data_IF_709428000098
#
_entry.id   IF_709428000098
#
_cell.length_a   1.000
_cell.length_b   1.000
_cell.length_c   1.000
_cell.angle_alpha   90.00
_cell.angle_beta   90.00
_cell.angle_gamma   90.00
#
_symmetry.space_group_name_H-M   'P 1'
#
loop_
_entity.id
_entity.type
_entity.pdbx_description
1 polymer ?
#
# COMPACT_ATOMS: atom_id res chain seq x y z
N UNK A 1 -7.64 -16.11 28.86
CA UNK A 1 -7.09 -15.07 29.69
C UNK A 1 -6.24 -13.78 29.09
N UNK A 2 -6.99 -12.50 28.65
CA UNK A 2 -6.86 -11.29 28.13
C UNK A 2 -5.81 -10.57 29.04
N UNK A 3 -4.02 -10.62 29.22
CA UNK A 3 -3.58 -9.95 29.63
C UNK A 3 -4.00 -7.96 28.80
N UNK A 4 -5.08 -7.44 29.72
CA UNK A 4 -4.91 -5.89 29.49
C UNK A 4 -3.64 -5.36 29.17
N UNK A 5 -2.94 -5.48 28.31
CA UNK A 5 -1.71 -4.36 28.04
C UNK A 5 -1.93 -3.34 28.60
N UNK A 6 -1.39 -2.81 29.44
CA UNK A 6 -2.21 -1.19 30.26
C UNK A 6 -0.77 -0.15 29.53
N UNK A 7 -0.69 0.09 27.55
CA UNK A 7 0.27 0.57 27.49
C UNK A 7 0.38 2.20 27.99
N UNK A 8 -0.48 2.61 28.78
CA UNK A 8 -0.43 3.71 29.49
C UNK A 8 0.66 4.13 30.50
N UNK A 9 1.40 2.58 31.25
CA UNK A 9 2.68 2.93 31.91
C UNK A 9 3.68 3.18 30.98
N UNK A 10 3.95 4.73 31.19
CA UNK A 10 4.87 5.93 30.79
C UNK A 10 6.61 5.59 31.09
N UNK A 11 7.09 5.16 30.16
CA UNK A 11 8.99 5.15 30.57
C UNK A 11 9.09 6.07 32.06
N UNK A 12 9.52 5.62 32.90
CA UNK A 12 9.98 6.54 34.11
C UNK A 12 11.37 7.06 33.38
N UNK A 13 11.30 8.28 33.42
CA UNK A 13 12.86 9.54 33.23
C UNK A 13 13.66 9.24 34.29
N UNK A 14 14.51 8.05 33.72
CA UNK A 14 15.25 8.72 34.89
C UNK A 14 16.26 9.83 34.73
N UNK A 15 16.31 10.29 36.19
CA UNK A 15 17.05 11.60 36.30
C UNK A 15 18.52 11.09 37.34
N UNK A 16 19.13 11.35 36.20
CA UNK A 16 20.70 10.84 36.87
C UNK A 16 21.30 12.44 38.14
N UNK A 17 21.73 11.40 38.65
CA UNK A 17 22.44 12.75 39.95
C UNK A 17 23.00 13.65 39.44
N UNK A 18 23.33 14.92 39.30
CA UNK A 18 24.62 16.02 38.88
C UNK A 18 25.77 15.68 39.09
N UNK A 19 26.51 15.29 38.45
CA UNK A 19 27.62 15.25 38.43
C UNK A 19 28.38 16.24 38.87
N UNK A 20 29.75 16.18 39.53
CA UNK A 20 30.82 17.14 40.04
C UNK A 20 31.51 17.53 38.97
N UNK A 21 32.19 19.01 38.97
CA UNK A 21 32.81 19.55 38.00
C UNK A 21 34.04 18.53 36.61
N UNK A 22 34.47 17.59 38.47
CA UNK A 22 35.66 16.30 37.50
C UNK A 22 35.05 15.57 36.75
N UNK A 23 33.88 15.15 37.20
CA UNK A 23 33.39 14.14 36.29
C UNK A 23 32.42 14.36 35.40
N UNK A 24 31.77 15.64 35.47
CA UNK A 24 31.54 16.35 34.10
C UNK A 24 32.54 16.25 32.90
N UNK A 25 33.45 16.73 33.33
CA UNK A 25 34.61 17.28 33.18
C UNK A 25 35.20 15.81 31.86
N UNK A 26 35.29 14.42 32.84
CA UNK A 26 35.44 13.30 32.75
C UNK A 26 34.31 12.70 31.60
N UNK A 27 32.99 12.65 31.54
CA UNK A 27 32.01 12.55 30.81
C UNK A 27 32.07 13.31 29.49
N UNK A 28 32.77 14.54 29.21
CA UNK A 28 32.97 15.10 28.06
C UNK A 28 33.71 14.47 27.28
N UNK A 29 34.97 14.28 28.03
CA UNK A 29 36.01 13.59 27.34
C UNK A 29 35.81 12.26 26.62
N UNK A 30 34.92 11.68 27.81
CA UNK A 30 34.38 10.06 27.61
C UNK A 30 33.49 10.12 26.24
N UNK A 31 32.63 11.57 25.86
CA UNK A 31 31.81 11.18 24.84
C UNK A 31 32.27 11.83 23.42
N UNK A 32 33.23 12.52 24.03
CA UNK A 32 33.94 13.07 22.43
C UNK A 32 35.11 11.91 22.12
N UNK A 33 35.47 11.06 23.08
CA UNK A 33 36.56 10.32 22.51
C UNK A 33 35.16 8.80 21.67
N UNK A 34 34.19 8.81 22.58
CA UNK A 34 33.16 7.89 22.20
C UNK A 34 32.75 8.07 20.55
N UNK A 35 31.96 9.78 20.63
CA UNK A 35 32.11 10.22 18.89
C UNK A 35 33.23 9.90 18.16
N UNK A 36 34.83 10.34 18.13
CA UNK A 36 35.38 9.60 17.37
C UNK A 36 35.85 8.16 16.89
N UNK A 37 35.02 7.70 17.98
CA UNK A 37 35.16 6.08 17.60
C UNK A 37 33.51 5.29 17.41
N UNK A 38 32.50 6.76 16.90
CA UNK A 38 31.25 6.29 15.99
C UNK A 38 30.59 5.53 17.44
N UNK A 39 30.83 5.09 18.55
CA UNK A 39 29.64 5.11 19.75
C UNK A 39 28.82 6.16 20.28
N UNK A 40 27.84 5.73 20.58
CA UNK A 40 26.74 6.72 20.93
C UNK A 40 25.99 5.79 22.04
N UNK A 41 26.31 6.07 23.60
CA UNK A 41 25.58 5.75 24.45
C UNK A 41 24.23 5.80 24.92
N UNK A 42 23.58 4.47 25.25
CA UNK A 42 21.95 4.34 25.14
C UNK A 42 21.22 5.13 26.24
N UNK A 43 21.91 5.03 27.62
CA UNK A 43 21.44 6.02 28.33
C UNK A 43 21.09 7.35 28.09
N UNK A 44 21.68 7.44 26.92
CA UNK A 44 21.18 9.26 26.14
C UNK A 44 20.49 8.96 25.01
N UNK A 45 19.85 7.51 24.87
CA UNK A 45 19.22 7.86 23.33
C UNK A 45 17.62 6.95 23.80
N UNK A 46 17.55 5.83 25.11
CA UNK A 46 16.71 5.47 25.27
C UNK A 46 15.00 5.39 24.96
N UNK A 47 14.92 6.43 25.04
CA UNK A 47 13.43 7.25 25.21
C UNK A 47 13.22 6.76 23.66
N UNK A 48 13.90 7.73 22.58
CA UNK A 48 14.17 7.55 21.16
C UNK A 48 14.07 6.77 20.73
N UNK A 49 14.84 5.55 21.44
CA UNK A 49 14.99 4.29 20.29
C UNK A 49 14.17 2.89 20.60
N UNK A 50 13.51 3.15 21.77
CA UNK A 50 12.31 2.75 22.41
C UNK A 50 11.65 3.14 23.09
N UNK A 51 10.69 3.81 21.92
CA UNK A 51 9.63 4.70 22.99
C UNK A 51 8.61 3.05 23.33
N UNK A 52 7.24 3.32 24.01
CA UNK A 52 6.41 2.90 24.87
C UNK A 52 5.48 2.32 23.27
N UNK A 53 5.72 3.14 22.42
CA UNK A 53 4.23 2.76 21.27
C UNK A 53 4.92 3.42 19.80
N UNK A 54 5.04 2.72 18.56
CA UNK A 54 5.17 3.45 17.92
C UNK A 54 4.88 5.00 17.43
N UNK A 55 6.16 5.66 16.94
CA UNK A 55 6.04 7.29 16.93
C UNK A 55 6.58 7.28 15.28
N UNK A 56 5.56 7.28 14.44
CA UNK A 56 5.76 7.13 12.99
C UNK A 56 6.65 8.61 12.49
N UNK A 57 7.44 8.62 12.13
CA UNK A 57 7.85 9.95 11.22
C UNK A 57 6.81 10.57 10.03
N UNK A 58 6.46 9.65 9.26
CA UNK A 58 5.43 9.72 8.34
C UNK A 58 3.98 10.32 9.23
N UNK A 59 3.56 11.29 8.43
CA UNK A 59 2.06 12.03 9.07
C UNK A 59 0.88 11.40 8.44
N UNK A 60 0.01 11.61 8.63
CA UNK A 60 -1.45 11.26 8.23
C UNK A 60 -1.55 12.91 7.30
N UNK A 61 -1.58 12.40 5.74
CA UNK A 61 -2.03 13.20 4.30
C UNK A 61 -2.81 12.94 3.57
N UNK A 62 -3.50 13.52 2.87
CA UNK A 62 -4.33 13.16 1.81
C UNK A 62 -3.79 13.54 0.21
N UNK A 63 -4.04 13.11 -0.71
CA UNK A 63 -3.71 13.67 -2.11
C UNK A 63 -4.93 14.03 -2.60
N UNK A 64 -5.50 14.95 -2.70
CA UNK A 64 -6.49 15.53 -4.36
C UNK A 64 -6.50 14.70 -5.25
N UNK A 65 -7.31 14.06 -6.07
CA UNK A 65 -7.25 13.62 -7.24
C UNK A 65 -7.16 14.79 -8.68
N UNK A 66 -7.76 15.88 -8.34
CA UNK A 66 -8.62 16.29 -9.33
C UNK A 66 -6.62 17.23 -9.37
N UNK A 67 -6.00 17.43 -8.58
CA UNK A 67 -4.48 17.75 -8.80
C UNK A 67 -3.46 16.66 -9.16
N UNK A 68 -3.91 15.44 -8.77
CA UNK A 68 -2.57 14.55 -9.11
C UNK A 68 -3.23 14.29 -11.06
N UNK A 69 -4.43 14.19 -11.55
CA UNK A 69 -4.58 13.88 -12.92
C UNK A 69 -4.42 15.22 -13.30
N UNK A 70 -4.08 16.66 -12.90
CA UNK A 70 -3.95 17.33 -13.65
C UNK A 70 -2.16 17.05 -13.69
N UNK A 71 -1.48 17.16 -13.44
CA UNK A 71 -0.31 17.06 -13.18
C UNK A 71 0.60 16.19 -13.73
N UNK A 72 -0.51 14.70 -13.85
CA UNK A 72 -0.16 13.34 -14.63
C UNK A 72 -0.41 13.46 -16.11
N UNK A 73 -1.52 14.20 -16.31
CA UNK A 73 -1.89 15.19 -17.73
C UNK A 73 -0.55 15.71 -18.25
N UNK A 74 -0.37 16.89 -17.44
CA UNK A 74 0.61 17.86 -17.71
C UNK A 74 1.84 17.21 -18.03
N UNK A 75 2.21 16.74 -17.57
CA UNK A 75 3.86 15.60 -17.87
C UNK A 75 3.63 15.10 -18.81
N UNK A 76 2.55 14.00 -19.21
CA UNK A 76 2.18 13.66 -20.49
C UNK A 76 2.47 14.63 -22.07
N UNK A 77 2.38 15.84 -21.48
CA UNK A 77 2.69 16.74 -23.07
C UNK A 77 3.96 16.77 -22.84
N UNK A 78 4.65 16.80 -21.41
CA UNK A 78 6.21 17.67 -21.29
C UNK A 78 7.33 16.72 -21.24
N UNK A 79 7.21 15.53 -20.64
CA UNK A 79 7.91 14.16 -20.17
C UNK A 79 7.93 13.42 -21.14
N UNK A 80 8.87 12.74 -21.94
CA UNK A 80 8.50 11.84 -22.40
C UNK A 80 8.47 10.54 -22.23
N UNK A 81 8.33 9.21 -22.60
CA UNK A 81 8.06 8.29 -21.76
C UNK A 81 9.30 6.98 -22.50
N UNK A 82 10.18 6.53 -21.78
CA UNK A 82 11.35 6.19 -22.72
C UNK A 82 12.09 5.02 -21.51
N UNK A 83 13.71 4.43 -21.80
CA UNK A 83 14.78 3.97 -21.50
C UNK A 83 15.26 5.07 -20.07
N UNK A 84 15.70 4.69 -19.06
CA UNK A 84 16.48 5.77 -18.39
C UNK A 84 15.68 6.01 -17.38
N UNK A 85 14.34 6.48 -17.42
CA UNK A 85 12.72 6.79 -16.58
C UNK A 85 12.16 5.90 -16.53
N UNK A 86 12.60 5.03 -16.99
CA UNK A 86 11.91 3.89 -17.22
C UNK A 86 9.72 4.30 -17.46
N UNK A 87 9.20 4.93 -16.30
CA UNK A 87 7.83 4.96 -16.12
C UNK A 87 7.44 6.88 -16.05
N UNK A 88 6.61 7.04 -16.63
CA UNK A 88 6.03 8.50 -16.24
C UNK A 88 5.36 8.43 -14.98
N UNK A 89 5.83 7.56 -13.79
CA UNK A 89 5.18 7.93 -12.69
C UNK A 89 5.32 9.02 -11.23
N UNK A 90 4.42 9.83 -11.03
CA UNK A 90 4.67 10.95 -10.46
C UNK A 90 4.20 10.07 -8.35
N UNK A 91 5.67 10.59 -7.61
CA UNK A 91 5.49 9.17 -6.41
C UNK A 91 5.02 10.55 -5.38
N UNK A 92 3.75 9.50 -4.72
CA UNK A 92 3.23 10.54 -3.62
C UNK A 92 4.69 10.62 -1.99
N UNK A 93 5.23 12.15 -2.37
CA UNK A 93 6.07 12.17 -0.93
C UNK A 93 5.37 12.57 0.34
N UNK A 94 5.33 11.70 1.60
CA UNK A 94 4.74 12.64 2.84
C UNK A 94 5.82 13.34 2.98
N UNK A 95 5.05 14.31 3.81
CA UNK A 95 5.77 15.43 4.45
C UNK A 95 6.63 15.53 5.71
N UNK A 96 6.15 13.91 6.53
CA UNK A 96 7.20 13.61 7.61
C UNK A 96 8.38 13.15 6.82
N UNK A 97 8.42 12.30 5.74
CA UNK A 97 9.29 11.93 5.83
C UNK A 97 10.97 12.57 4.87
N UNK A 98 10.73 13.88 5.00
CA UNK A 98 12.11 14.59 4.75
C UNK A 98 12.62 14.61 3.48
N UNK A 99 11.98 14.26 2.50
CA UNK A 99 12.59 14.49 1.11
C UNK A 99 12.13 13.43 -0.17
N UNK A 100 12.78 11.90 0.37
CA UNK A 100 12.24 10.93 0.03
C UNK A 100 10.73 10.83 -1.13
N UNK A 101 10.46 10.35 -2.11
CA UNK A 101 8.99 10.13 -2.66
C UNK A 101 8.19 8.88 -1.99
N UNK A 102 8.29 8.61 -0.67
CA UNK A 102 8.00 7.69 0.09
C UNK A 102 6.53 8.04 0.97
N UNK A 103 5.32 7.51 0.40
CA UNK A 103 3.63 7.89 0.71
C UNK A 103 3.80 7.46 2.91
N UNK A 104 4.49 6.39 2.66
CA UNK A 104 5.04 5.93 4.43
C UNK A 104 6.09 5.08 4.28
N UNK A 105 6.93 5.01 5.62
CA UNK A 105 8.49 4.27 5.56
C UNK A 105 8.96 2.92 4.63
N UNK A 106 7.87 2.10 4.56
CA UNK A 106 7.61 0.83 3.94
C UNK A 106 7.13 0.97 2.89
N UNK A 107 6.37 1.71 2.27
CA UNK A 107 5.64 1.82 0.80
C UNK A 107 5.74 3.07 0.14
N UNK A 108 6.06 2.94 -1.35
CA UNK A 108 5.58 3.89 -2.30
C UNK A 108 4.06 3.63 -3.12
N UNK A 109 3.86 5.01 -3.37
CA UNK A 109 2.57 4.72 -4.16
C UNK A 109 2.77 5.79 -5.30
N UNK A 110 2.04 5.84 -6.15
CA UNK A 110 2.60 6.99 -7.41
C UNK A 110 1.06 7.01 -8.55
N UNK A 111 0.48 7.92 -9.01
CA UNK A 111 -0.20 8.07 -9.93
C UNK A 111 0.55 8.05 -11.36
N UNK A 112 0.71 7.03 -12.12
CA UNK A 112 1.43 6.71 -13.31
C UNK A 112 0.59 7.36 -14.67
N UNK A 113 0.79 7.52 -15.80
CA UNK A 113 0.14 8.09 -16.54
C UNK A 113 0.73 8.03 -17.79
N UNK A 114 0.22 6.96 -18.88
CA UNK A 114 0.37 6.50 -20.14
C UNK A 114 -0.64 7.25 -21.35
N UNK A 115 0.55 8.03 -22.21
CA UNK A 115 -0.82 8.73 -23.18
C UNK A 115 -0.82 7.40 -24.49
N UNK A 116 -1.85 7.96 -25.33
CA UNK A 116 -2.20 7.04 -26.50
C UNK A 116 -0.81 6.66 -27.59
N UNK A 117 -1.30 5.53 -27.98
CA UNK A 117 0.28 5.00 -28.68
C UNK A 117 1.71 4.65 -27.47
N UNK A 118 1.56 4.81 -26.67
CA UNK A 118 2.86 5.04 -26.01
C UNK A 118 3.11 3.30 -25.29
N UNK A 119 4.44 2.85 -25.17
CA UNK A 119 4.99 1.77 -25.03
C UNK A 119 5.96 1.97 -23.32
N UNK A 120 6.13 1.42 -22.54
CA UNK A 120 6.88 1.53 -21.83
C UNK A 120 7.98 0.08 -21.77
N UNK A 121 8.77 0.52 -21.47
CA UNK A 121 9.97 -0.93 -22.17
C UNK A 121 9.68 -1.71 -20.68
N UNK A 122 9.88 -2.47 -21.04
CA UNK A 122 10.58 -3.98 -20.30
C UNK A 122 11.56 -3.89 -19.24
N UNK A 123 11.14 -3.91 -17.86
CA UNK A 123 12.64 -4.37 -16.82
C UNK A 123 11.88 -5.48 -15.92
N UNK A 124 12.88 -5.55 -14.77
CA UNK A 124 12.43 -6.42 -13.50
C UNK A 124 13.28 -5.73 -12.18
N UNK A 125 12.57 -5.56 -11.16
CA UNK A 125 13.16 -5.45 -9.97
C UNK A 125 12.83 -6.48 -9.00
N UNK A 126 13.27 -6.42 -7.81
CA UNK A 126 13.01 -7.16 -6.28
C UNK A 126 11.79 -6.72 -5.75
N UNK A 127 11.72 -5.78 -5.92
CA UNK A 127 10.51 -5.03 -5.40
C UNK A 127 9.30 -5.41 -5.68
N UNK A 128 7.79 -5.41 -5.25
CA UNK A 128 6.61 -5.96 -5.31
C UNK A 128 6.03 -4.93 -5.66
N UNK A 129 5.53 -5.10 -6.55
CA UNK A 129 4.13 -3.86 -7.23
C UNK A 129 2.80 -4.65 -7.49
N UNK A 130 1.87 -4.05 -7.67
CA UNK A 130 0.31 -3.57 -7.98
C UNK A 130 0.31 -2.52 -9.11
N UNK A 131 -0.93 -2.68 -9.55
CA UNK A 131 -1.71 -1.86 -10.42
C UNK A 131 -3.00 -1.56 -10.16
N UNK A 132 -3.65 -0.72 -9.28
CA UNK A 132 -4.95 -0.30 -9.19
C UNK A 132 -5.23 0.70 -10.15
N UNK A 133 -6.72 0.49 -10.98
CA UNK A 133 -7.45 1.12 -12.23
C UNK A 133 -8.66 1.93 -11.63
N UNK A 134 -8.60 3.34 -11.49
CA UNK A 134 -9.80 4.01 -11.04
C UNK A 134 -10.20 4.38 -12.77
N UNK A 135 -9.87 4.65 -13.44
CA UNK A 135 -10.46 5.40 -14.40
C UNK A 135 -9.78 4.97 -15.57
N UNK A 136 -10.38 4.92 -17.14
CA UNK A 136 -9.77 4.35 -18.23
C UNK A 136 -9.74 3.33 -18.76
N UNK A 137 -9.16 2.60 -19.70
CA UNK A 137 -8.98 0.96 -20.50
C UNK A 137 -8.42 1.63 -21.57
N UNK A 138 -7.82 0.42 -22.34
CA UNK A 138 -6.67 0.35 -23.60
C UNK A 138 -5.36 0.31 -23.22
N UNK A 139 -5.25 -0.19 -21.88
CA UNK A 139 -3.43 -0.29 -21.65
C UNK A 139 -3.58 -1.69 -21.17
N UNK A 140 -2.52 -2.99 -21.82
CA UNK A 140 -2.35 -3.89 -21.16
C UNK A 140 -0.94 -3.81 -20.44
N UNK A 141 -1.17 -4.17 -19.44
CA UNK A 141 0.65 -4.91 -19.06
C UNK A 141 1.13 -6.29 -19.34
N UNK A 142 2.26 -6.58 -19.52
CA UNK A 142 2.76 -7.82 -20.11
C UNK A 142 3.64 -7.88 -18.77
N UNK A 143 3.25 -9.29 -18.05
CA UNK A 143 4.22 -10.14 -17.08
C UNK A 143 5.18 -11.35 -17.69
N UNK A 144 6.04 -11.01 -17.43
CA UNK A 144 6.74 -12.10 -17.92
C UNK A 144 6.18 -12.72 -19.57
N UNK A 145 5.69 -11.97 -20.37
CA UNK A 145 5.38 -12.32 -21.77
C UNK A 145 3.56 -12.42 -21.84
N UNK A 146 3.06 -12.40 -20.93
CA UNK A 146 1.67 -12.64 -20.48
C UNK A 146 0.86 -11.22 -20.65
N UNK A 147 0.12 -10.82 -21.73
CA UNK A 147 -0.42 -9.49 -21.91
C UNK A 147 -1.95 -9.54 -20.81
N UNK A 148 -1.97 -8.54 -20.21
CA UNK A 148 -3.06 -8.65 -18.85
C UNK A 148 -3.67 -7.21 -19.36
N UNK A 149 -5.05 -7.07 -19.47
CA UNK A 149 -5.93 -5.82 -19.63
C UNK A 149 -5.96 -5.28 -18.36
N UNK A 150 -5.81 -3.87 -18.53
CA UNK A 150 -6.09 -3.08 -17.23
C UNK A 150 -7.35 -2.26 -17.53
N UNK A 151 -8.37 -2.49 -16.55
CA UNK A 151 -9.81 -2.27 -16.61
C UNK A 151 -10.12 -1.65 -15.37
N UNK A 152 -10.80 -0.44 -15.52
CA UNK A 152 -12.00 0.68 -14.41
C UNK A 152 -11.69 -0.73 -13.00
N UNK A 153 -11.55 -0.66 -12.06
CA UNK A 153 -11.70 -1.57 -10.76
C UNK A 153 -10.77 -2.66 -10.79
N UNK A 154 -9.73 -3.02 -11.55
CA UNK A 154 -9.00 -4.12 -11.24
C UNK A 154 -7.89 -3.50 -10.83
N UNK A 155 -7.91 -4.88 -9.81
CA UNK A 155 -6.20 -4.72 -9.53
C UNK A 155 -5.15 -5.63 -9.88
N UNK A 156 -4.01 -5.10 -10.67
CA UNK A 156 -3.06 -5.76 -11.20
C UNK A 156 -1.91 -5.93 -10.20
N UNK A 157 -1.27 -7.44 -10.54
CA UNK A 157 -0.02 -7.88 -9.75
C UNK A 157 1.32 -7.81 -10.82
N UNK A 158 2.43 -7.53 -10.43
CA UNK A 158 3.33 -8.22 -10.60
C UNK A 158 4.78 -8.32 -9.61
N UNK A 159 4.51 -9.52 -9.00
CA UNK A 159 4.99 -9.68 -8.07
C UNK A 159 6.78 -9.51 -8.37
N UNK A 160 7.39 -9.48 -7.44
CA UNK A 160 9.19 -8.89 -7.22
C UNK A 160 9.61 -10.19 -8.38
N UNK A 161 10.29 -9.53 -9.03
CA UNK A 161 11.31 -10.53 -9.71
C UNK A 161 10.71 -10.51 -11.34
N UNK A 162 9.54 -10.18 -11.96
CA UNK A 162 8.87 -10.58 -12.75
C UNK A 162 9.30 -9.45 -14.02
N UNK A 163 9.37 -9.99 -15.67
CA UNK A 163 9.96 -8.71 -16.00
C UNK A 163 8.39 -8.48 -16.65
N UNK A 164 8.22 -7.09 -16.34
CA UNK A 164 6.91 -5.79 -17.16
C UNK A 164 7.14 -5.08 -17.56
N UNK A 165 6.17 -4.71 -18.48
CA UNK A 165 5.76 -3.28 -19.33
C UNK A 165 4.76 -3.18 -19.74
N UNK A 166 4.33 -2.08 -20.25
CA UNK A 166 2.76 -1.57 -21.00
C UNK A 166 2.80 -0.71 -22.24
N UNK A 167 1.58 -1.63 -23.01
CA UNK A 167 1.09 -0.24 -24.06
C UNK A 167 -0.29 0.20 -23.84
N UNK A 168 -0.51 1.44 -24.40
CA UNK A 168 -1.70 1.80 -24.61
C UNK A 168 -1.95 1.77 -25.98
N UNK A 169 -3.00 1.52 -26.59
CA UNK A 169 -3.46 0.94 -27.97
C UNK A 169 -4.98 1.82 -27.99
N UNK A 170 -5.21 2.25 -26.50
CA UNK A 170 -6.51 3.12 -27.24
C UNK A 170 -6.38 4.69 -27.48
N UNK A 171 -6.97 5.12 -28.07
CA UNK A 171 -6.92 6.81 -28.59
C UNK A 171 -6.94 7.65 -27.47
N UNK A 172 -7.25 7.18 -26.43
CA UNK A 172 -7.02 8.17 -25.10
C UNK A 172 -6.30 7.80 -23.83
N UNK A 173 -5.77 8.66 -23.41
CA UNK A 173 -5.07 8.06 -22.29
C UNK A 173 -5.22 7.52 -21.40
N UNK A 174 -4.86 6.82 -20.31
CA UNK A 174 -4.52 6.40 -19.10
C UNK A 174 -3.83 6.49 -18.03
N UNK A 175 -4.83 6.35 -16.76
CA UNK A 175 -3.55 6.86 -15.48
C UNK A 175 -4.57 5.65 -14.39
N UNK A 176 -3.34 5.16 -13.44
CA UNK A 176 -3.84 4.49 -12.34
C UNK A 176 -2.85 4.74 -11.22
N UNK A 177 -3.03 4.24 -9.82
CA UNK A 177 -2.21 4.14 -8.90
C UNK A 177 -1.36 2.76 -9.14
N UNK A 178 0.03 2.91 -8.89
CA UNK A 178 1.29 2.35 -8.30
C UNK A 178 1.19 2.03 -7.27
N UNK A 179 1.38 0.90 -6.56
CA UNK A 179 1.92 0.68 -5.30
C UNK A 179 3.47 0.05 -5.10
N UNK A 180 3.96 -0.03 -4.25
CA UNK A 180 5.49 -0.91 -4.52
C UNK A 180 6.14 -0.44 -3.15
N UNK A 181 6.68 -1.97 -2.72
CA UNK A 181 7.50 -1.95 -1.37
C UNK A 181 9.00 -1.15 -1.33
N UNK A 182 8.87 -0.27 -2.58
CA UNK A 182 10.56 0.46 -2.94
C UNK A 182 11.32 0.98 -1.72
N UNK A 183 10.13 1.67 -0.58
CA UNK A 183 11.19 2.35 0.54
C UNK A 183 11.52 0.95 1.69
N UNK A 184 10.80 0.17 1.57
CA UNK A 184 10.96 -0.95 2.76
C UNK A 184 12.47 -1.68 2.10
N UNK A 185 12.58 -1.69 0.76
CA UNK A 185 13.48 -2.67 0.09
C UNK A 185 14.32 -1.30 -0.40
N UNK A 186 14.96 -0.49 0.07
CA UNK A 186 16.19 0.25 -0.21
C UNK A 186 16.29 0.58 1.33
N UNK A 187 15.41 0.84 1.85
CA UNK A 187 15.85 0.70 4.06
C UNK A 187 16.65 -0.54 3.97
N UNK A 188 16.33 -1.75 3.62
CA UNK A 188 17.10 -3.33 3.81
C UNK A 188 18.02 -3.55 2.97
N UNK A 189 18.50 -2.31 2.03
CA UNK A 189 19.33 -2.90 1.04
C UNK A 189 19.11 -4.41 0.25
N UNK A 190 18.05 -4.65 -0.38
CA UNK A 190 17.83 -5.75 -0.87
C UNK A 190 16.96 -5.56 -2.06
N UNK A 191 17.28 -4.29 -2.73
CA UNK A 191 16.89 -3.74 -4.13
C UNK A 191 17.59 -4.87 -5.28
N UNK A 192 17.13 -4.96 -6.22
CA UNK A 192 17.74 -5.58 -7.09
C UNK A 192 17.16 -5.02 -8.52
N UNK A 193 17.73 -4.97 -9.43
CA UNK A 193 16.96 -4.20 -11.17
C UNK A 193 17.60 -4.58 -12.39
N UNK A 194 16.72 -5.08 -12.98
CA UNK A 194 17.58 -5.56 -14.47
C UNK A 194 16.23 -5.29 -15.84
N UNK A 195 17.25 -4.48 -16.54
CA UNK A 195 16.91 -3.95 -17.90
C UNK A 195 16.28 -5.43 -18.97
N UNK A 196 15.10 -4.81 -19.10
CA UNK A 196 15.33 -6.05 -19.95
C UNK A 196 14.44 -5.43 -21.68
N UNK A 197 13.88 -6.29 -22.54
CA UNK A 197 13.42 -5.90 -23.95
C UNK A 197 13.53 -4.15 -23.93
N UNK A 198 13.59 -3.35 -24.80
CA UNK A 198 13.10 -2.31 -25.24
C UNK A 198 11.41 -2.28 -25.98
N UNK A 199 11.15 -3.40 -26.36
CA UNK A 199 10.32 -3.55 -26.81
C UNK A 199 9.56 -4.83 -26.47
N UNK A 200 8.08 -4.43 -26.48
CA UNK A 200 7.18 -5.35 -25.32
C UNK A 200 7.13 -6.43 -25.77
N UNK A 201 7.57 -7.85 -25.38
CA UNK A 201 8.10 -8.91 -25.75
C UNK A 201 6.20 -9.75 -26.42
N UNK A 202 5.30 -9.11 -25.78
CA UNK A 202 4.39 -9.34 -26.06
C UNK A 202 3.18 -8.47 -26.47
N UNK A 203 2.66 -7.94 -27.80
CA UNK A 203 1.41 -6.83 -28.15
C UNK A 203 0.63 -7.23 -28.39
N UNK A 204 0.01 -8.28 -27.93
CA UNK A 204 -1.47 -8.86 -28.33
C UNK A 204 -2.26 -8.22 -27.26
N UNK A 205 -3.71 -8.38 -27.81
CA UNK A 205 -4.70 -7.89 -26.89
C UNK A 205 -5.47 -8.86 -26.03
N UNK A 206 -5.61 -9.61 -25.58
CA UNK A 206 -6.56 -10.40 -25.14
C UNK A 206 -7.30 -10.04 -23.94
N UNK A 207 -8.71 -10.31 -24.13
CA UNK A 207 -9.56 -10.07 -22.66
C UNK A 207 -9.50 -10.50 -21.37
N UNK A 208 -8.67 -11.32 -21.57
CA UNK A 208 -7.92 -12.38 -20.44
C UNK A 208 -6.59 -12.83 -20.67
N UNK A 209 -5.69 -12.77 -19.53
CA UNK A 209 -4.52 -13.19 -19.53
C UNK A 209 -4.95 -14.57 -19.56
N UNK A 210 -3.22 -15.12 -19.71
CA UNK A 210 -2.69 -16.89 -19.67
C UNK A 210 -3.25 -17.11 -18.06
N UNK A 211 -2.71 -16.01 -16.96
CA UNK A 211 -2.99 -16.05 -15.70
C UNK A 211 -4.27 -16.32 -15.33
N UNK A 212 -5.41 -15.62 -15.82
CA UNK A 212 -6.81 -15.58 -15.59
C UNK A 212 -6.98 -16.77 -15.98
N UNK A 213 -7.35 -17.57 -16.97
CA UNK A 213 -7.47 -18.17 -17.80
C UNK A 213 -7.11 -19.61 -16.78
N UNK A 214 -6.30 -19.28 -16.04
CA UNK A 214 -5.77 -20.66 -15.70
C UNK A 214 -6.14 -20.58 -13.85
N UNK A 215 -6.29 -19.45 -13.49
CA UNK A 215 -6.47 -19.37 -12.01
C UNK A 215 -7.68 -18.82 -11.34
N UNK A 216 -8.30 -18.36 -12.54
CA UNK A 216 -9.62 -17.02 -11.59
C UNK A 216 -10.71 -18.10 -11.98
N UNK A 217 -10.93 -19.30 -11.51
CA UNK A 217 -11.91 -19.97 -11.15
C UNK A 217 -12.02 -20.66 -9.90
N UNK A 218 -13.22 -20.08 -9.62
CA UNK A 218 -13.41 -20.00 -8.00
C UNK A 218 -13.34 -21.46 -6.98
N UNK A 219 -12.94 -21.93 -6.53
CA UNK A 219 -12.40 -23.19 -5.57
C UNK A 219 -11.81 -24.22 -6.62
N UNK A 220 -11.56 -24.03 -7.72
CA UNK A 220 -10.67 -25.01 -8.93
C UNK A 220 -8.93 -24.63 -8.80
N UNK A 221 -7.92 -25.77 -8.35
CA UNK A 221 -6.97 -25.36 -8.79
C UNK A 221 -6.03 -26.20 -10.10
N UNK A 222 -5.52 -26.42 -11.15
CA UNK A 222 -4.60 -26.61 -11.96
C UNK A 222 -3.64 -28.13 -11.40
N UNK A 223 -4.26 -29.41 -11.80
CA UNK A 223 -2.98 -30.18 -11.55
C UNK A 223 -1.86 -30.26 -11.45
N UNK A 224 -1.31 -29.52 -12.85
CA UNK A 224 -0.17 -29.21 -12.81
C UNK A 224 0.33 -28.23 -12.17
N UNK A 225 0.02 -27.79 -11.13
CA UNK A 225 0.76 -26.67 -10.24
C UNK A 225 0.47 -26.87 -8.68
N UNK A 226 0.65 -27.93 -8.10
CA UNK A 226 0.40 -28.69 -7.34
C UNK A 226 1.21 -27.54 -6.31
N UNK A 227 2.25 -27.00 -6.24
CA UNK A 227 3.25 -26.09 -5.55
C UNK A 227 2.56 -24.84 -4.69
N UNK A 228 3.06 -24.49 -3.85
CA UNK A 228 2.72 -22.87 -3.23
C UNK A 228 3.45 -22.15 -4.07
N UNK A 229 2.79 -20.56 -4.04
CA UNK A 229 3.73 -19.80 -4.41
C UNK A 229 3.68 -18.21 -3.56
N UNK A 230 4.86 -17.83 -3.15
CA UNK A 230 5.28 -17.02 -2.51
C UNK A 230 4.54 -15.72 -2.69
N UNK A 231 3.94 -15.27 -3.91
CA UNK A 231 3.22 -14.23 -4.73
C UNK A 231 2.25 -15.60 -5.67
N UNK A 232 1.49 -14.17 -5.38
CA UNK A 232 -0.43 -14.65 -6.43
C UNK A 232 0.39 -15.11 -7.88
N UNK A 233 -0.22 -16.23 -8.39
CA UNK A 233 0.19 -16.63 -10.02
C UNK A 233 -1.11 -16.04 -10.26
N UNK A 234 -2.39 -15.38 -10.05
CA UNK A 234 -3.66 -14.56 -11.05
C UNK A 234 -2.86 -13.37 -10.77
N UNK A 235 -3.06 -12.98 -12.07
CA UNK A 235 -1.93 -11.70 -12.25
C UNK A 235 -3.41 -10.19 -12.19
N UNK A 236 -4.38 -10.73 -12.56
CA UNK A 236 -5.45 -9.40 -12.73
C UNK A 236 -6.94 -10.19 -11.59
N UNK A 237 -7.21 -8.96 -10.52
CA UNK A 237 -8.33 -9.19 -9.95
C UNK A 237 -9.21 -8.57 -10.72
N UNK A 238 -10.30 -9.07 -11.34
CA UNK A 238 -11.51 -8.50 -11.93
C UNK A 238 -12.10 -7.32 -11.06
N UNK A 239 -12.44 -5.93 -11.51
CA UNK A 239 -13.64 -5.47 -11.17
C UNK A 239 -15.33 -6.23 -10.83
N UNK A 240 -15.59 -7.22 -11.45
CA UNK A 240 -17.27 -7.82 -11.34
C UNK A 240 -17.16 -8.82 -10.61
N UNK A 241 -15.33 -9.74 -10.32
CA UNK A 241 -15.91 -10.13 -8.97
C UNK A 241 -15.80 -9.66 -7.59
N UNK A 242 -15.09 -8.51 -7.14
CA UNK A 242 -14.89 -7.55 -6.47
C UNK A 242 -16.15 -7.18 -5.98
N UNK A 243 -16.63 -6.22 -7.05
CA UNK A 243 -18.58 -5.81 -6.88
C UNK A 243 -19.37 -6.93 -6.54
N UNK A 244 -18.98 -8.27 -6.61
CA UNK A 244 -20.29 -8.83 -6.67
C UNK A 244 -20.03 -9.71 -5.48
N UNK A 245 -18.61 -9.97 -4.82
CA UNK A 245 -18.57 -10.54 -3.81
C UNK A 245 -19.10 -9.39 -2.65
N UNK A 246 -18.58 -8.20 -2.55
CA UNK A 246 -19.01 -6.91 -1.95
C UNK A 246 -20.31 -6.78 -1.59
N UNK A 247 -21.17 -7.01 -2.89
CA UNK A 247 -22.78 -6.73 -2.96
C UNK A 247 -23.28 -7.92 -2.45
N UNK A 248 -22.72 -9.30 -2.47
CA UNK A 248 -23.12 -10.15 -2.01
C UNK A 248 -23.42 -10.62 -0.22
N UNK A 249 -21.98 -9.82 0.36
CA UNK A 249 -21.79 -9.24 1.47
C UNK A 249 -22.87 -8.65 2.28
N UNK A 250 -23.35 -7.60 2.30
CA UNK A 250 -23.98 -6.92 2.00
C UNK A 250 -25.79 -6.90 2.22
N UNK A 251 -25.96 -7.76 0.96
CA UNK A 251 -27.42 -8.90 0.81
C UNK A 251 -27.71 -9.37 1.83
N UNK A 252 -26.26 -10.11 2.04
CA UNK A 252 -26.27 -11.57 3.20
C UNK A 252 -26.80 -10.54 4.79
N UNK A 253 -26.23 -9.06 5.22
CA UNK A 253 -26.46 -8.76 6.24
C UNK A 253 -27.81 -8.21 6.14
N UNK A 254 -28.51 -7.77 4.99
CA UNK A 254 -29.87 -7.76 4.86
C UNK A 254 -30.94 -8.40 5.12
N UNK A 255 -30.36 -9.97 4.74
CA UNK A 255 -31.32 -11.06 5.13
C UNK A 255 -30.67 -11.50 6.41
N UNK A 256 -30.15 -10.98 7.43
CA UNK A 256 -29.76 -11.30 8.91
C UNK A 256 -28.82 -12.35 9.06
N UNK A 257 -27.99 -12.39 8.35
CA UNK A 257 -26.80 -13.25 8.16
C UNK A 257 -25.64 -12.83 8.33
N UNK A 258 -24.45 -13.46 8.97
CA UNK A 258 -23.03 -12.88 9.33
C UNK A 258 -22.61 -12.62 7.60
N UNK A 259 -21.69 -11.95 7.23
CA UNK A 259 -20.75 -11.37 6.47
C UNK A 259 -20.22 -10.36 6.40
N UNK A 260 -20.61 -9.34 6.70
CA UNK A 260 -19.33 -7.88 6.61
C UNK A 260 -18.88 -7.94 7.72
N UNK A 261 -18.07 -7.30 7.80
CA UNK A 261 -16.74 -6.95 9.12
C UNK A 261 -17.52 -6.23 10.10
N UNK A 262 -18.56 -5.01 10.04
CA UNK A 262 -19.52 -4.12 10.46
C UNK A 262 -20.40 -4.24 10.63
N UNK A 263 -21.24 -3.37 10.78
CA UNK A 263 -22.77 -3.00 10.51
C UNK A 263 -22.81 -2.04 8.87
N UNK A 264 -23.33 -2.05 7.99
CA UNK A 264 -23.13 -1.85 6.41
C UNK A 264 -21.68 -1.51 5.70
N UNK A 265 -20.98 -2.34 6.20
CA UNK A 265 -19.72 -2.55 6.22
C UNK A 265 -18.99 -3.75 4.97
N UNK A 266 -19.04 -4.00 3.76
CA UNK A 266 -18.75 -5.16 3.16
C UNK A 266 -16.92 -4.72 2.93
N UNK A 267 -16.47 -5.52 2.84
CA UNK A 267 -14.58 -6.22 2.46
C UNK A 267 -13.97 -7.36 2.20
N UNK A 268 -12.91 -7.38 1.44
CA UNK A 268 -12.45 -8.66 0.63
C UNK A 268 -10.96 -8.18 1.12
N UNK A 269 -10.62 -9.43 1.16
CA UNK A 269 -9.03 -9.47 0.69
C UNK A 269 -8.55 -9.95 -0.50
N UNK A 270 -7.87 -9.24 -1.28
CA UNK A 270 -7.33 -9.95 -2.58
C UNK A 270 -6.08 -11.20 -2.27
N UNK A 271 -6.47 -12.76 -2.49
CA UNK A 271 -5.62 -13.68 -1.65
C UNK A 271 -4.81 -14.59 -2.88
N UNK A 272 -3.79 -14.74 -2.70
CA UNK A 272 -2.80 -15.80 -3.35
C UNK A 272 -3.59 -16.77 -3.42
N UNK A 273 -4.19 -17.68 -4.68
CA UNK A 273 -4.83 -18.82 -4.66
C UNK A 273 -4.42 -20.16 -4.61
N UNK A 274 -2.75 -20.25 -4.35
CA UNK A 274 -1.80 -21.10 -3.76
C UNK A 274 -1.89 -21.22 -2.18
N UNK A 275 -2.28 -20.75 -1.59
CA UNK A 275 -2.07 -20.39 -0.40
C UNK A 275 -3.40 -19.52 0.69
N UNK A 276 -4.23 -19.20 0.08
CA UNK A 276 -5.24 -18.24 0.65
C UNK A 276 -4.60 -17.09 1.54
N UNK A 277 -3.38 -16.88 1.51
CA UNK A 277 -2.62 -15.66 2.02
C UNK A 277 -2.63 -14.30 1.13
N UNK A 278 -1.90 -13.19 1.82
CA UNK A 278 -1.74 -12.17 0.70
C UNK A 278 -1.29 -12.34 -0.61
N UNK A 279 -1.30 -11.25 -1.17
CA UNK A 279 -1.12 -11.35 -2.96
C UNK A 279 0.14 -11.22 -2.91
N UNK A 280 1.02 -10.47 -2.19
CA UNK A 280 2.62 -10.64 -2.24
C UNK A 280 3.18 -11.16 -0.91
N UNK A 281 4.63 -10.95 -0.87
CA UNK A 281 4.95 -10.90 0.83
C UNK A 281 5.05 -9.69 1.26
N UNK A 282 4.85 -8.78 0.99
CA UNK A 282 5.41 -7.55 1.51
C UNK A 282 3.72 -6.53 1.65
N UNK A 283 3.57 -6.94 0.41
CA UNK A 283 1.73 -5.79 0.23
C UNK A 283 0.56 -6.71 0.53
N UNK A 284 -0.41 -5.77 1.20
CA UNK A 284 -1.75 -6.62 1.75
C UNK A 284 -2.32 -5.72 0.57
N UNK A 285 -3.47 -6.25 -0.02
CA UNK A 285 -4.26 -5.40 -0.78
C UNK A 285 -5.61 -5.72 -0.43
N UNK A 286 -6.92 -4.86 -0.20
CA UNK A 286 -8.27 -5.15 0.56
C UNK A 286 -9.38 -4.07 -0.39
N UNK A 287 -10.13 -4.32 -0.40
CA UNK A 287 -11.45 -3.58 -0.96
C UNK A 287 -12.33 -3.53 0.28
N UNK A 288 -13.22 -2.67 0.11
CA UNK A 288 -14.01 -2.43 0.94
C UNK A 288 -15.69 -1.59 0.54
N UNK A 289 -16.32 -1.46 0.62
CA UNK A 289 -17.92 -1.11 0.40
C UNK A 289 -18.60 -0.50 1.71
N UNK A 290 -18.86 0.52 2.19
CA UNK A 290 -19.86 1.42 3.19
C UNK A 290 -21.09 1.38 2.77
N UNK A 291 -22.00 1.61 3.38
CA UNK A 291 -23.38 2.08 2.62
C UNK A 291 -23.28 3.65 3.33
N UNK A 292 -23.96 4.19 3.15
CA UNK A 292 -24.50 5.46 3.31
C UNK A 292 -24.79 5.68 4.91
N UNK A 293 -23.72 6.90 5.33
CA UNK A 293 -23.40 6.67 6.63
C UNK A 293 -22.98 5.82 7.20
N UNK A 294 -22.68 4.58 6.82
CA UNK A 294 -21.72 3.87 7.91
C UNK A 294 -20.44 4.51 8.60
N UNK A 295 -20.16 3.56 9.72
CA UNK A 295 -19.02 4.42 10.27
C UNK A 295 -18.07 2.84 10.72
N UNK A 296 -16.96 2.85 10.53
CA UNK A 296 -16.11 2.04 10.86
C UNK A 296 -15.70 2.17 12.61
N UNK A 297 -15.43 1.15 12.88
CA UNK A 297 -14.94 1.20 14.92
C UNK A 297 -13.53 1.88 13.96
N UNK A 298 -13.13 2.67 15.42
CA UNK A 298 -11.80 3.00 15.39
C UNK A 298 -10.86 1.99 15.80
N UNK A 299 -9.47 2.07 15.13
CA UNK A 299 -8.58 1.41 15.46
C UNK A 299 -7.25 1.85 14.94
N UNK A 300 -6.25 1.20 16.12
CA UNK A 300 -4.92 1.20 15.91
C UNK A 300 -4.39 0.07 15.18
N UNK A 301 -3.69 0.25 14.55
CA UNK A 301 -2.71 -1.23 13.77
C UNK A 301 -1.40 -0.56 13.76
N UNK A 302 -0.40 -1.98 14.13
CA UNK A 302 0.95 -1.78 13.51
C UNK A 302 1.01 -1.71 12.10
N UNK A 303 1.45 -1.16 11.72
CA UNK A 303 2.14 -1.13 10.00
C UNK A 303 1.06 0.30 9.48
N UNK A 304 1.51 0.60 8.20
CA UNK A 304 0.87 1.70 7.37
C UNK A 304 -0.07 1.16 6.68
N UNK A 305 -0.94 2.16 6.37
CA UNK A 305 -1.98 1.73 5.10
C UNK A 305 -2.54 3.12 4.28
N UNK A 306 -2.99 2.50 3.37
CA UNK A 306 -3.08 4.12 2.28
C UNK A 306 -4.37 3.22 1.37
N UNK A 307 -5.46 4.37 1.08
CA UNK A 307 -6.70 4.12 0.85
C UNK A 307 -6.55 5.29 -0.33
N UNK A 308 -7.19 4.51 -1.66
CA UNK A 308 -7.50 5.22 -2.51
C UNK A 308 -9.11 5.22 -2.85
N UNK A 309 -9.93 6.59 -2.97
CA UNK A 309 -11.47 6.46 -3.37
C UNK A 309 -11.86 6.18 -4.43
N UNK A 310 -12.22 4.80 -4.62
CA UNK A 310 -12.96 4.40 -6.05
C UNK A 310 -14.21 4.94 -6.47
N UNK A 311 -15.03 5.23 -5.66
CA UNK A 311 -16.51 5.22 -5.90
C UNK A 311 -17.17 6.07 -4.63
N UNK A 312 -17.74 6.90 -4.90
CA UNK A 312 -18.47 8.25 -3.31
C UNK A 312 -17.55 8.83 -2.94
N UNK A 313 -17.93 8.88 -1.61
CA UNK A 313 -17.41 9.67 -0.52
C UNK A 313 -17.54 9.52 1.25
N UNK A 314 -16.05 10.01 1.18
CA UNK A 314 -16.24 9.38 3.14
C UNK A 314 -15.47 10.71 3.49
N UNK A 315 -15.75 10.98 5.34
CA UNK A 315 -14.63 11.17 6.09
C UNK A 315 -13.88 10.10 6.83
N UNK A 316 -13.03 10.57 6.57
CA UNK A 316 -11.43 9.98 7.55
C UNK A 316 -11.17 10.61 8.32
N UNK A 317 -10.80 10.12 9.62
CA UNK A 317 -10.21 10.67 10.84
C UNK A 317 -9.07 10.01 11.38
N UNK A 318 -7.66 10.61 11.56
CA UNK A 318 -6.69 10.01 11.88
C UNK A 318 -5.76 10.91 13.00
N UNK A 319 -5.87 9.96 14.12
CA UNK A 319 -5.25 10.72 15.06
C UNK A 319 -6.33 12.21 15.48
N UNK A 320 -5.75 13.58 15.53
CA UNK A 320 -6.29 14.58 15.37
C UNK A 320 -7.19 15.37 14.25
N UNK A 321 -6.23 14.52 13.36
CA UNK A 321 -6.30 15.31 11.39
C UNK A 321 -7.50 14.50 10.94
N UNK A 322 -8.28 15.72 10.52
CA UNK A 322 -9.75 14.95 9.71
C UNK A 322 -10.02 15.30 8.26
N UNK A 323 -9.97 14.34 7.37
CA UNK A 323 -9.98 14.73 5.71
C UNK A 323 -11.19 14.57 5.35
N UNK A 324 -11.89 14.90 4.66
CA UNK A 324 -12.54 14.75 3.59
C UNK A 324 -12.31 14.51 2.15
N UNK A 325 -12.75 13.13 1.64
CA UNK A 325 -12.07 12.09 0.62
C UNK A 325 -13.43 12.09 -0.49
N UNK A 326 -13.10 12.49 -1.54
CA UNK A 326 -13.71 12.16 -2.52
C UNK A 326 -13.06 11.17 -3.76
N UNK A 327 -13.70 11.32 -4.87
CA UNK A 327 -13.35 9.71 -5.87
C UNK A 327 -11.72 10.33 -6.13
N UNK A 328 -11.45 9.06 -5.94
CA UNK A 328 -9.72 9.08 -6.76
C UNK A 328 -9.26 9.50 -5.76
N UNK A 329 -9.36 10.32 -4.85
CA UNK A 329 -8.35 10.77 -3.04
C UNK A 329 -7.58 9.83 -3.07
N UNK A 330 -6.30 9.65 -2.92
CA UNK A 330 -5.68 8.66 -1.86
C UNK A 330 -4.82 9.87 -0.15
N UNK A 331 -5.06 9.10 0.58
CA UNK A 331 -5.28 9.03 2.03
C UNK A 331 -3.86 8.39 2.59
N UNK A 332 -2.81 8.28 3.72
CA UNK A 332 -2.10 7.33 4.27
C UNK A 332 -2.67 7.64 5.52
N UNK A 333 -2.61 6.49 6.32
CA UNK A 333 -2.58 5.87 7.87
C UNK A 333 -1.27 5.38 8.24
N UNK A 334 -0.32 6.50 9.41
CA UNK A 334 0.80 6.25 9.83
C UNK A 334 0.47 5.09 10.57
N UNK A 335 1.60 4.08 11.00
CA UNK A 335 1.65 3.28 11.80
C UNK A 335 1.11 3.71 13.34
N UNK A 336 -0.08 2.66 13.67
CA UNK A 336 -0.54 3.40 15.40
C UNK A 336 -1.60 4.25 15.54
N UNK A 337 -1.28 5.74 14.69
CA UNK A 337 -2.52 6.18 14.68
C UNK A 337 -4.15 5.58 14.38
N UNK A 338 -4.51 6.35 15.48
CA UNK A 338 -6.17 5.73 15.83
C UNK A 338 -6.68 6.32 14.28
N UNK A 339 -7.48 5.42 13.39
CA UNK A 339 -8.29 5.83 12.79
C UNK A 339 -9.79 5.23 12.58
N UNK A 340 -10.60 5.94 11.58
CA UNK A 340 -11.83 5.80 11.48
C UNK A 340 -12.42 6.70 10.20
N UNK A 341 -13.29 5.71 9.55
CA UNK A 341 -13.69 5.65 8.05
C UNK A 341 -15.36 6.49 8.85
N UNK A 342 -16.05 7.38 8.06
CA UNK A 342 -17.44 7.78 7.65
C UNK A 342 -17.89 7.95 6.32
N UNK A 343 -18.90 7.18 6.31
CA UNK A 343 -18.85 6.90 4.47
C UNK A 343 -20.37 8.31 4.41
N UNK A 344 -20.51 9.16 2.83
CA UNK A 344 -20.92 10.13 2.74
C UNK A 344 -22.26 9.40 2.24
N UNK A 345 -23.36 10.39 2.00
CA UNK A 345 -24.30 10.04 1.77
C UNK A 345 -25.14 8.88 0.13
N UNK A 346 -24.56 8.51 -0.14
CA UNK A 346 -24.12 7.86 -0.91
C UNK A 346 -23.01 6.65 -1.12
N UNK A 347 -22.63 6.27 0.17
CA UNK A 347 -21.81 5.26 0.86
C UNK A 347 -20.20 5.81 0.55
N UNK A 348 -19.33 4.95 0.15
CA UNK A 348 -18.32 4.99 -0.39
C UNK A 348 -17.84 3.42 -0.19
N UNK A 349 -17.08 3.32 -1.84
CA UNK A 349 -16.09 2.63 -2.13
C UNK A 349 -14.62 2.44 -2.21
N UNK A 350 -13.76 2.14 -1.50
CA UNK A 350 -11.99 2.56 -0.78
C UNK A 350 -11.39 0.75 -1.26
N UNK A 351 -10.44 0.98 -2.50
CA UNK A 351 -9.25 0.51 -2.26
C UNK A 351 -8.33 0.70 -1.52
N UNK A 352 -7.90 -0.70 -0.69
CA UNK A 352 -6.49 -0.58 0.10
C UNK A 352 -5.42 -1.63 -0.05
N UNK A 353 -3.83 -0.78 0.27
CA UNK A 353 -2.92 -1.72 0.63
C UNK A 353 -2.30 -1.16 2.11
N UNK A 354 -1.71 -2.27 2.11
CA UNK A 354 -0.67 -1.83 3.82
C UNK A 354 0.48 -3.20 3.54
N UNK A 355 1.32 -2.26 4.38
CA UNK A 355 2.57 -3.32 4.88
C UNK A 355 2.34 -4.86 5.67
N UNK A 356 1.40 -4.90 6.39
CA UNK A 356 0.67 -5.66 7.10
C UNK A 356 0.93 -7.24 7.12
N UNK A 357 1.68 -7.66 6.25
CA UNK A 357 2.23 -9.04 5.77
C UNK A 357 3.83 -8.95 6.36
N UNK A 358 4.55 -7.64 6.23
CA UNK A 358 5.85 -7.81 7.04
C UNK A 358 5.67 -7.52 8.51
N UNK A 359 4.92 -6.90 8.90
CA UNK A 359 4.67 -6.47 10.85
C UNK A 359 4.01 -8.20 11.37
N UNK A 360 2.87 -8.75 10.02
CA UNK A 360 2.43 -10.33 10.76
C UNK A 360 3.31 -11.19 10.91
N UNK A 361 4.52 -11.33 9.87
CA UNK A 361 5.35 -12.44 9.12
C UNK A 361 6.65 -12.28 10.27
N UNK A 362 6.67 -10.73 10.73
CA UNK A 362 8.08 -11.41 11.82
C UNK A 362 7.38 -10.84 13.39
N UNK A 363 6.01 -11.12 13.58
CA UNK A 363 5.67 -11.34 14.58
C UNK A 363 5.71 -9.94 15.46
N UNK A 364 5.20 -8.60 14.68
CA UNK A 364 5.41 -7.31 15.38
C UNK A 364 3.66 -6.46 15.32
N UNK A 365 3.04 -7.67 14.96
CA UNK A 365 1.92 -6.89 14.61
C UNK A 365 1.24 -6.85 15.50
N UNK A 366 0.31 -5.91 15.97
CA UNK A 366 -0.47 -5.35 17.06
C UNK A 366 -1.57 -4.11 16.60
N UNK A 367 -3.05 -4.56 17.17
CA UNK A 367 -4.27 -4.18 16.87
C UNK A 367 -5.26 -3.87 18.16
N UNK A 368 -5.79 -1.98 18.24
CA UNK A 368 -6.36 -1.86 19.48
C UNK A 368 -7.40 -1.19 18.91
N UNK A 369 -8.52 -1.66 19.54
CA UNK A 369 -9.90 -1.09 19.14
C UNK A 369 -10.37 -0.15 20.21
N UNK A 370 -10.62 1.42 20.52
CA UNK A 370 -10.82 1.89 21.88
C UNK A 370 -12.29 1.66 21.70
N UNK A 371 -12.93 1.20 22.39
CA UNK A 371 -14.13 0.37 23.08
C UNK A 371 -14.20 -0.59 22.34
N UNK A 372 -14.54 -2.06 22.35
CA UNK A 372 -15.56 -2.96 22.01
C UNK A 372 -14.87 -4.18 22.51
N UNK A 373 -14.69 -4.43 23.51
CA UNK A 373 -15.24 -5.90 24.28
C UNK A 373 -16.48 -6.21 23.87
#
# INVERSE_FOLDING_TARGET
MTESTDYAARHVEFTAPEPTPEEQAELDSMYARMDELHMKPLWNQIGGLMPNEPEPQAVAHRWDWSELITLARRAGDLVPVGRGGERRAIGLANPGLGGPTYIAPTLWAAIQYLAPGENAPEHRHSQNAFRFVLEGEGVWTVVNGDAVPMRRGDLLLTPGWNFHGHHNIATEPMAWLDGLDIPFAHQMDSGFFEYGSERLTDESTPDHSRSERLWAHPGLRPVAFPGQASASPLGRYAWEHTDAALRDQLALEDAGFPGVVGPGHAAIRYTNPTTGGDVMSTIRAEFHRLRPGAVTTPVHEVGNRVFQVFEGSATIRIGDEVFGLNHGDVVNVPSWRPWSLEAGPEGVDLFCFSDHPIFEKLDLARTYTPEGI
#
